data_IF_909802490570
#
_entry.id   IF_909802490570
#
_cell.length_a   1.000
_cell.length_b   1.000
_cell.length_c   1.000
_cell.angle_alpha   90.00
_cell.angle_beta   90.00
_cell.angle_gamma   90.00
#
_symmetry.space_group_name_H-M   'P 1'
#
loop_
_entity.id
_entity.type
_entity.pdbx_description
1 polymer ?
#
# COMPACT_ATOMS: atom_id res chain seq x y z
N UNK A 1 29.50 20.43 -5.68
CA UNK A 1 28.74 19.44 -4.49
C UNK A 1 28.51 18.19 -5.63
N UNK A 2 28.80 17.41 -4.87
CA UNK A 2 28.53 16.19 -6.18
C UNK A 2 27.61 15.46 -5.57
N UNK A 3 26.50 15.60 -5.91
CA UNK A 3 25.50 14.76 -5.74
C UNK A 3 25.34 13.23 -6.33
N UNK A 4 25.35 11.66 -5.72
CA UNK A 4 25.72 10.43 -5.85
C UNK A 4 25.07 9.84 -5.18
N UNK A 5 24.00 8.94 -5.70
CA UNK A 5 23.32 7.97 -4.73
C UNK A 5 21.93 8.49 -4.81
N UNK A 6 21.39 7.47 -4.01
CA UNK A 6 19.86 7.24 -3.56
C UNK A 6 20.00 7.70 -1.81
N UNK A 7 21.11 7.92 -1.38
CA UNK A 7 20.89 8.45 0.43
C UNK A 7 19.97 7.56 0.86
N UNK A 8 19.01 8.26 2.16
CA UNK A 8 18.56 7.42 3.19
C UNK A 8 17.32 8.32 3.26
N UNK A 9 15.82 7.72 3.92
CA UNK A 9 14.88 8.45 3.48
C UNK A 9 14.14 7.70 5.46
N UNK A 10 13.93 8.69 5.85
CA UNK A 10 13.32 9.08 6.97
C UNK A 10 11.87 9.30 7.42
N UNK A 11 10.85 8.50 7.53
CA UNK A 11 9.07 9.42 8.11
C UNK A 11 9.63 9.03 9.11
N UNK A 12 8.19 10.27 9.81
CA UNK A 12 8.12 10.55 11.37
C UNK A 12 6.65 10.94 11.41
N UNK A 13 5.46 9.70 12.08
CA UNK A 13 3.94 10.28 11.62
C UNK A 13 3.68 11.16 12.73
N UNK A 14 3.14 12.56 12.45
CA UNK A 14 3.00 13.66 13.24
C UNK A 14 1.36 13.64 13.53
N UNK A 15 0.81 13.26 12.67
CA UNK A 15 -0.81 13.28 13.15
C UNK A 15 -1.26 12.02 12.38
N UNK A 16 -2.35 11.81 13.26
CA UNK A 16 -3.37 10.13 12.71
C UNK A 16 -4.16 10.58 11.41
N UNK A 17 -4.50 9.27 10.95
CA UNK A 17 -6.26 9.54 10.49
C UNK A 17 -6.96 10.58 10.64
N UNK A 18 -7.26 10.49 11.69
CA UNK A 18 -8.28 11.87 11.88
C UNK A 18 -8.08 12.90 12.27
N UNK A 19 -6.47 13.44 12.38
CA UNK A 19 -6.04 14.66 12.36
C UNK A 19 -5.47 15.09 13.61
N UNK A 20 -5.57 13.63 14.46
CA UNK A 20 -5.45 13.71 16.39
C UNK A 20 -3.93 13.92 15.79
N UNK A 21 -3.25 14.56 17.02
CA UNK A 21 -2.11 14.43 17.19
C UNK A 21 -1.29 12.98 17.77
N UNK A 22 -0.45 13.13 17.15
CA UNK A 22 0.55 11.70 17.77
C UNK A 22 1.38 12.10 18.79
N UNK A 23 1.28 12.05 20.17
CA UNK A 23 2.03 12.32 21.13
C UNK A 23 3.57 11.58 21.30
N UNK A 24 3.80 10.34 20.56
CA UNK A 24 4.86 9.53 20.77
C UNK A 24 5.19 9.35 18.76
N UNK A 25 5.65 10.37 18.17
CA UNK A 25 5.88 9.59 17.16
C UNK A 25 7.01 8.81 17.06
N UNK A 26 6.77 7.60 16.38
CA UNK A 26 8.13 6.62 15.88
C UNK A 26 8.70 6.77 14.48
N UNK A 27 10.05 6.72 14.65
CA UNK A 27 10.76 7.02 13.27
C UNK A 27 10.67 5.85 12.52
N UNK A 28 10.62 5.77 11.03
CA UNK A 28 10.43 4.73 10.57
C UNK A 28 11.48 5.28 9.07
N UNK A 29 12.65 4.12 8.61
CA UNK A 29 13.28 4.60 7.67
C UNK A 29 12.71 3.51 6.57
N UNK A 30 12.69 4.22 5.19
CA UNK A 30 12.63 3.31 4.06
C UNK A 30 13.95 2.38 3.40
N UNK A 31 13.54 0.96 3.14
CA UNK A 31 14.75 0.20 3.32
C UNK A 31 14.53 0.56 1.58
N UNK A 32 15.65 -0.60 0.73
CA UNK A 32 16.18 -0.24 -0.40
C UNK A 32 15.55 0.68 -1.70
N UNK A 33 15.98 2.32 -0.94
CA UNK A 33 15.79 3.08 -1.66
C UNK A 33 16.09 3.03 -3.52
N UNK A 34 15.42 3.47 -3.95
CA UNK A 34 15.93 2.99 -5.86
C UNK A 34 16.05 4.81 -6.05
N UNK A 35 15.01 5.64 -6.13
CA UNK A 35 14.77 6.91 -6.62
C UNK A 35 14.23 8.14 -5.61
N UNK A 36 14.90 8.97 -5.13
CA UNK A 36 14.28 9.78 -4.56
C UNK A 36 14.74 11.57 -5.34
N UNK A 37 13.29 11.94 -4.63
CA UNK A 37 13.31 13.53 -5.72
C UNK A 37 12.92 14.34 -4.89
N UNK A 38 13.30 15.87 -4.74
CA UNK A 38 12.42 16.90 -3.97
C UNK A 38 12.56 17.91 -5.16
N UNK A 39 11.14 18.01 -5.61
CA UNK A 39 10.85 19.21 -6.38
C UNK A 39 10.10 20.30 -5.43
N UNK A 40 11.25 21.91 -6.04
CA UNK A 40 10.48 22.56 -4.86
C UNK A 40 10.13 24.22 -6.36
N UNK A 41 9.22 24.08 -6.60
CA UNK A 41 8.42 24.53 -7.63
C UNK A 41 7.85 26.14 -7.16
N UNK A 42 8.35 27.19 -7.98
CA UNK A 42 7.67 28.50 -7.46
C UNK A 42 6.96 29.27 -8.76
N UNK A 43 5.74 29.45 -8.80
CA UNK A 43 4.91 30.13 -10.34
C UNK A 43 5.39 31.55 -9.84
N UNK A 44 6.00 32.19 -11.23
CA UNK A 44 6.23 33.16 -11.38
C UNK A 44 4.60 33.75 -12.22
N UNK A 45 4.64 35.18 -12.05
CA UNK A 45 3.61 35.68 -12.36
C UNK A 45 4.08 37.27 -12.81
N UNK A 46 3.90 37.23 -14.79
CA UNK A 46 4.77 38.15 -14.91
C UNK A 46 3.78 39.85 -15.24
N UNK A 47 4.12 40.75 -15.43
CA UNK A 47 3.06 42.16 -15.89
C UNK A 47 3.67 42.39 -17.25
N UNK A 48 3.06 42.10 -18.20
CA UNK A 48 3.76 42.03 -19.98
C UNK A 48 2.87 43.66 -20.31
N UNK A 49 4.31 44.44 -20.53
CA UNK A 49 3.48 45.43 -21.76
C UNK A 49 2.95 45.08 -23.39
N UNK A 50 3.31 45.77 -24.38
CA UNK A 50 2.96 45.56 -25.85
C UNK A 50 4.53 45.14 -26.11
N UNK A 51 5.61 45.13 -25.44
CA UNK A 51 7.00 44.93 -25.80
C UNK A 51 6.97 42.92 -25.66
N UNK A 52 7.94 42.89 -26.54
CA UNK A 52 8.12 41.08 -26.21
C UNK A 52 9.02 40.58 -24.71
N UNK A 53 9.22 41.58 -23.60
CA UNK A 53 9.61 40.84 -22.72
C UNK A 53 8.62 41.95 -21.52
N UNK A 54 8.73 40.74 -20.17
CA UNK A 54 7.54 40.98 -18.86
C UNK A 54 8.43 42.56 -18.25
N UNK A 55 7.55 43.44 -18.45
CA UNK A 55 8.00 44.37 -17.24
C UNK A 55 8.78 44.49 -15.68
N UNK A 56 7.66 43.30 -14.87
CA UNK A 56 7.79 43.22 -13.99
C UNK A 56 7.64 41.30 -13.57
N UNK A 57 7.81 40.90 -12.99
CA UNK A 57 8.17 39.67 -12.53
C UNK A 57 8.13 39.37 -11.08
N UNK A 58 6.91 38.75 -10.57
CA UNK A 58 6.46 38.59 -8.68
C UNK A 58 6.35 37.00 -8.99
N UNK A 59 6.93 36.52 -7.91
CA UNK A 59 6.64 35.04 -7.22
C UNK A 59 5.00 34.83 -6.66
N UNK A 60 4.58 34.12 -6.90
CA UNK A 60 3.29 33.76 -6.41
C UNK A 60 2.66 32.49 -5.81
N UNK A 61 2.79 31.18 -6.55
CA UNK A 61 2.60 29.85 -5.61
C UNK A 61 3.40 29.42 -5.67
N UNK A 62 4.00 28.21 -4.49
CA UNK A 62 5.29 27.57 -3.85
C UNK A 62 4.44 25.99 -3.76
N UNK A 63 5.21 24.98 -4.70
CA UNK A 63 4.38 23.85 -4.05
C UNK A 63 6.56 23.16 -3.82
N UNK A 64 6.07 22.41 -3.05
CA UNK A 64 6.98 21.19 -2.83
C UNK A 64 6.49 19.73 -3.01
N UNK A 65 7.10 19.25 -3.34
CA UNK A 65 6.90 17.96 -4.03
C UNK A 65 8.19 16.63 -3.44
N UNK A 66 7.56 16.03 -2.85
CA UNK A 66 8.86 14.41 -2.74
C UNK A 66 8.15 13.46 -3.38
N UNK A 67 9.35 12.36 -4.74
CA UNK A 67 8.63 11.44 -5.25
C UNK A 67 9.86 10.15 -4.38
N UNK A 68 9.56 9.09 -4.45
CA UNK A 68 10.47 8.29 -3.97
C UNK A 68 9.83 6.80 -4.70
N UNK A 69 10.86 5.80 -5.23
CA UNK A 69 11.14 4.21 -5.31
C UNK A 69 11.46 3.84 -4.26
N UNK A 70 10.84 2.96 -3.58
CA UNK A 70 11.18 2.15 -3.11
C UNK A 70 11.21 0.32 -3.64
N UNK A 71 12.33 -0.51 -3.05
CA UNK A 71 11.93 -1.96 -3.43
C UNK A 71 11.37 -2.60 -2.52
N UNK A 72 11.24 -2.04 -1.22
CA UNK A 72 10.96 -2.88 -0.14
C UNK A 72 9.72 -1.81 0.70
N UNK A 73 8.95 -1.93 1.39
CA UNK A 73 8.45 -0.83 2.04
C UNK A 73 7.62 -2.04 3.57
N UNK A 74 8.42 -1.55 4.91
CA UNK A 74 7.61 -1.83 5.97
C UNK A 74 6.25 -1.41 6.49
N UNK A 75 5.51 -2.54 7.06
CA UNK A 75 3.87 -1.85 7.14
C UNK A 75 3.75 -1.05 8.13
N UNK A 76 5.24 -0.89 8.91
CA UNK A 76 4.77 0.84 9.52
C UNK A 76 5.06 2.00 8.93
N UNK A 77 5.43 2.00 7.50
CA UNK A 77 5.81 3.07 6.62
C UNK A 77 4.36 3.31 6.00
N UNK A 78 3.20 2.41 5.61
CA UNK A 78 2.13 2.33 5.70
C UNK A 78 1.49 2.97 6.57
N UNK A 79 1.51 2.76 7.67
CA UNK A 79 0.83 3.66 9.18
C UNK A 79 1.16 4.78 8.74
N UNK A 80 2.72 5.18 8.89
CA UNK A 80 2.81 6.43 8.68
C UNK A 80 2.07 7.46 7.30
N UNK A 81 2.14 7.11 6.23
CA UNK A 81 1.82 7.37 5.05
C UNK A 81 0.32 7.67 4.76
N UNK A 82 -0.66 6.72 5.50
CA UNK A 82 -1.80 6.65 5.44
C UNK A 82 -2.36 7.10 6.61
N UNK A 83 -1.76 6.63 7.60
CA UNK A 83 -2.14 7.28 9.28
C UNK A 83 -3.32 6.00 9.75
N UNK A 84 -3.71 4.61 8.92
CA UNK A 84 -4.41 3.96 10.06
C UNK A 84 -3.41 3.44 10.52
N UNK A 85 -4.04 2.68 11.57
CA UNK A 85 -3.60 2.00 12.76
C UNK A 85 -3.36 0.60 12.21
N UNK A 86 -2.30 -0.31 12.41
CA UNK A 86 -2.86 -1.73 11.91
C UNK A 86 -3.67 -2.32 13.57
N UNK A 87 -4.51 -3.50 12.34
CA UNK A 87 -4.82 -4.32 13.11
C UNK A 87 -4.03 -5.86 13.58
N UNK A 88 -4.37 -6.44 14.71
CA UNK A 88 -3.32 -7.09 14.97
C UNK A 88 -4.06 -9.11 14.28
N UNK A 89 -4.21 -8.44 13.43
CA UNK A 89 -5.17 -9.75 12.32
C UNK A 89 -4.39 -9.76 11.02
N UNK A 90 -4.34 -10.62 10.16
CA UNK A 90 -3.98 -10.43 8.98
C UNK A 90 -4.78 -11.71 7.88
N UNK A 91 -5.35 -10.86 7.32
CA UNK A 91 -6.65 -11.22 6.10
C UNK A 91 -5.70 -11.83 4.88
N UNK A 92 -5.86 -12.94 4.20
CA UNK A 92 -4.51 -13.66 3.42
C UNK A 92 -5.31 -14.65 2.51
N UNK A 93 -4.78 -14.34 1.80
CA UNK A 93 -5.61 -15.23 0.53
C UNK A 93 -4.72 -16.11 0.03
N UNK A 94 -5.61 -17.79 0.01
CA UNK A 94 -5.04 -18.81 0.13
C UNK A 94 -5.37 -19.32 -2.12
N UNK A 95 -4.02 -19.25 -2.93
CA UNK A 95 -4.65 -19.27 -4.17
C UNK A 95 -4.62 -20.13 -4.55
N UNK A 96 -5.29 -21.22 -5.20
CA UNK A 96 -5.16 -22.17 -6.06
C UNK A 96 -5.03 -23.16 -5.49
N UNK A 97 -5.40 -23.58 -4.19
CA UNK A 97 -5.43 -24.69 -3.27
C UNK A 97 -5.74 -26.36 -4.39
N UNK A 98 -4.84 -26.65 -3.73
CA UNK A 98 -5.18 -28.24 -4.97
C UNK A 98 -6.27 -29.00 -3.71
N UNK A 99 -7.15 -29.42 -4.06
CA UNK A 99 -8.36 -30.32 -3.61
C UNK A 99 -9.04 -31.29 -4.03
N UNK A 100 -9.71 -32.22 -3.51
CA UNK A 100 -9.98 -33.55 -4.38
C UNK A 100 -11.57 -33.43 -4.08
N UNK A 101 -12.55 -33.84 -4.84
CA UNK A 101 -13.78 -34.02 -4.19
C UNK A 101 -13.88 -35.50 -4.16
N UNK A 102 -14.43 -35.90 -2.82
CA UNK A 102 -14.50 -36.96 -2.36
C UNK A 102 -14.83 -38.17 -3.53
N UNK A 103 -14.92 -39.49 -3.31
CA UNK A 103 -15.58 -40.18 -5.06
C UNK A 103 -16.53 -40.98 -4.25
N UNK A 104 -17.43 -40.93 -3.33
CA UNK A 104 -18.67 -40.78 -2.18
C UNK A 104 -19.51 -39.29 -1.81
N UNK A 105 -20.93 -39.70 -1.64
CA UNK A 105 -21.40 -38.64 -1.07
C UNK A 105 -21.03 -38.99 0.33
N UNK A 106 -20.76 -37.28 0.77
CA UNK A 106 -21.41 -36.47 0.46
C UNK A 106 -20.98 -35.28 -0.37
N UNK A 107 -19.59 -35.83 -1.10
CA UNK A 107 -19.21 -34.60 -2.08
C UNK A 107 -18.61 -33.53 -1.60
N UNK A 108 -18.81 -33.35 -0.34
CA UNK A 108 -18.48 -31.92 0.32
C UNK A 108 -17.07 -31.66 0.09
N UNK A 109 -16.28 -30.45 0.41
CA UNK A 109 -14.88 -30.32 0.96
C UNK A 109 -14.28 -29.26 1.77
N UNK A 110 -13.77 -29.49 3.09
CA UNK A 110 -13.56 -28.79 4.18
C UNK A 110 -12.65 -27.83 3.71
N UNK A 111 -12.30 -26.40 3.93
CA UNK A 111 -11.42 -25.47 4.02
C UNK A 111 -10.65 -26.21 5.56
N UNK A 112 -9.85 -26.09 5.70
CA UNK A 112 -8.42 -25.84 6.72
C UNK A 112 -7.35 -24.83 6.49
N UNK A 113 -7.76 -23.85 6.48
CA UNK A 113 -6.90 -22.40 6.50
C UNK A 113 -5.71 -22.68 6.84
N UNK A 114 -4.54 -22.61 6.62
CA UNK A 114 -3.11 -22.73 7.27
C UNK A 114 -2.93 -21.56 8.79
N UNK A 115 -2.41 -22.14 9.61
CA UNK A 115 -1.74 -21.70 11.27
C UNK A 115 -3.08 -21.09 11.39
N UNK A 116 -3.83 -22.31 11.52
CA UNK A 116 -5.38 -22.37 12.32
C UNK A 116 -5.91 -21.07 12.12
N UNK A 117 -6.23 -20.93 10.78
CA UNK A 117 -6.90 -19.67 10.51
C UNK A 117 -8.36 -19.77 10.63
N UNK A 118 -9.19 -18.56 10.24
CA UNK A 118 -10.84 -18.77 10.09
C UNK A 118 -10.91 -18.40 8.73
N UNK A 119 -11.97 -19.16 7.91
CA UNK A 119 -12.12 -19.00 6.48
C UNK A 119 -13.06 -17.86 6.84
N UNK A 120 -13.10 -16.95 5.89
CA UNK A 120 -13.95 -15.49 5.65
C UNK A 120 -14.82 -15.26 4.35
N UNK A 121 -14.01 -15.62 3.28
CA UNK A 121 -15.23 -15.11 1.87
C UNK A 121 -14.74 -16.58 0.99
N UNK A 122 -15.28 -17.38 0.04
CA UNK A 122 -15.26 -17.66 -0.85
C UNK A 122 -14.29 -16.84 -2.16
N UNK A 123 -13.32 -17.64 -3.20
CA UNK A 123 -12.91 -17.00 -4.01
C UNK A 123 -13.16 -17.75 -5.53
N UNK A 124 -13.46 -18.65 -5.25
CA UNK A 124 -13.47 -20.12 -6.21
C UNK A 124 -13.14 -21.46 -6.51
N UNK A 125 -13.87 -21.82 -7.27
CA UNK A 125 -13.38 -23.51 -7.69
C UNK A 125 -13.16 -23.41 -9.21
N UNK A 126 -12.09 -23.86 -9.45
CA UNK A 126 -11.49 -24.47 -10.76
C UNK A 126 -11.55 -25.77 -11.17
N UNK A 127 -11.53 -26.29 -12.16
CA UNK A 127 -11.50 -28.14 -12.39
C UNK A 127 -10.32 -27.75 -13.20
N UNK A 128 -9.72 -28.53 -12.41
CA UNK A 128 -7.96 -29.04 -13.07
C UNK A 128 -7.72 -29.37 -14.16
N UNK A 129 -9.11 -30.62 -14.82
CA UNK A 129 -8.79 -31.27 -16.34
C UNK A 129 -9.20 -30.11 -17.10
N UNK A 130 -10.07 -28.93 -16.95
CA UNK A 130 -10.93 -28.36 -17.95
C UNK A 130 -10.41 -27.02 -17.73
N UNK A 131 -9.81 -25.88 -16.77
CA UNK A 131 -9.31 -24.85 -16.97
C UNK A 131 -10.23 -24.24 -16.37
N UNK A 132 -11.95 -24.60 -16.29
CA UNK A 132 -13.13 -23.28 -16.33
C UNK A 132 -13.50 -23.61 -14.69
N UNK A 133 -13.83 -22.11 -14.28
CA UNK A 133 -14.50 -21.97 -12.78
C UNK A 133 -15.70 -22.65 -13.03
N UNK A 134 -16.29 -23.55 -11.84
CA UNK A 134 -17.72 -23.42 -11.39
C UNK A 134 -18.82 -22.45 -11.05
N UNK A 135 -19.50 -22.72 -11.31
CA UNK A 135 -20.88 -21.79 -10.81
C UNK A 135 -20.81 -21.79 -9.02
N UNK A 136 -20.89 -20.70 -8.61
CA UNK A 136 -21.50 -20.82 -7.11
C UNK A 136 -22.73 -20.61 -6.73
N UNK A 137 -23.39 -21.70 -6.77
CA UNK A 137 -25.06 -21.16 -6.03
C UNK A 137 -25.75 -21.24 -4.69
N UNK A 138 -27.01 -20.64 -4.03
CA UNK A 138 -26.81 -21.01 -3.31
C UNK A 138 -27.98 -22.24 -2.34
N UNK A 139 -28.55 -22.78 -3.66
CA UNK A 139 -29.38 -23.73 -3.50
C UNK A 139 -28.80 -25.43 -3.55
N UNK A 140 -29.38 -26.03 -3.76
CA UNK A 140 -28.38 -27.37 -4.00
C UNK A 140 -28.19 -27.39 -5.22
N UNK A 141 -26.48 -27.86 -5.50
CA UNK A 141 -25.39 -27.99 -6.55
C UNK A 141 -26.32 -28.76 -7.72
N UNK A 142 -26.64 -28.42 -9.11
CA UNK A 142 -26.63 -29.43 -9.78
C UNK A 142 -25.03 -29.50 -10.48
N UNK A 143 -24.92 -30.35 -12.04
CA UNK A 143 -23.69 -30.58 -12.59
C UNK A 143 -23.00 -29.69 -12.63
N UNK A 144 -21.41 -28.80 -12.57
CA UNK A 144 -20.69 -27.59 -12.87
C UNK A 144 -20.79 -26.48 -11.43
N UNK A 145 -21.94 -26.76 -10.53
CA UNK A 145 -22.04 -25.79 -9.61
C UNK A 145 -21.45 -25.97 -8.45
N UNK A 146 -20.99 -25.57 -7.33
CA UNK A 146 -21.07 -25.68 -6.08
C UNK A 146 -22.14 -24.77 -5.08
N UNK A 147 -21.91 -24.92 -4.03
CA UNK A 147 -22.01 -24.39 -2.94
C UNK A 147 -21.24 -24.05 -1.72
N UNK A 148 -21.80 -23.12 -1.21
CA UNK A 148 -20.38 -22.66 0.11
C UNK A 148 -20.78 -22.30 1.04
N UNK A 149 -20.80 -22.94 2.70
CA UNK A 149 -21.13 -21.95 3.90
C UNK A 149 -20.50 -22.79 4.95
N UNK A 150 -19.44 -21.64 5.50
CA UNK A 150 -18.48 -21.85 7.00
C UNK A 150 -17.53 -22.51 5.88
N UNK A 151 -16.34 -22.33 4.80
CA UNK A 151 -15.90 -22.93 4.64
C UNK A 151 -16.23 -24.62 4.05
N UNK A 152 -17.30 -24.76 3.62
CA UNK A 152 -17.74 -26.33 3.46
C UNK A 152 -18.42 -26.40 2.28
N UNK A 153 -17.36 -26.49 1.10
CA UNK A 153 -18.09 -26.60 -0.39
C UNK A 153 -18.72 -28.02 -0.46
N UNK A 154 -20.16 -28.00 -1.19
CA UNK A 154 -21.05 -28.70 -1.31
C UNK A 154 -20.80 -28.82 -2.86
N UNK A 155 -20.59 -29.82 -3.90
CA UNK A 155 -20.86 -30.51 -4.87
C UNK A 155 -21.78 -31.13 -5.23
N UNK A 156 -22.42 -31.35 -6.65
CA UNK A 156 -23.08 -32.39 -7.55
C UNK A 156 -22.45 -33.67 -7.46
N UNK A 157 -22.94 -34.98 -7.30
CA UNK A 157 -22.38 -36.22 -7.52
C UNK A 157 -21.83 -36.34 -8.97
N UNK A 158 -21.63 -35.46 -9.90
CA UNK A 158 -21.10 -35.25 -11.22
C UNK A 158 -19.80 -34.78 -11.18
N UNK A 159 -18.79 -34.24 -9.78
CA UNK A 159 -18.05 -33.97 -9.37
C UNK A 159 -17.21 -34.81 -8.70
N UNK A 160 -17.50 -36.38 -8.75
CA UNK A 160 -16.91 -37.00 -7.67
C UNK A 160 -15.86 -37.81 -8.28
N UNK A 161 -15.24 -37.49 -7.08
CA UNK A 161 -13.37 -37.85 -7.64
C UNK A 161 -12.29 -37.25 -8.69
N UNK A 162 -13.18 -35.91 -8.77
CA UNK A 162 -12.25 -34.46 -9.97
C UNK A 162 -11.26 -33.68 -8.63
N UNK A 163 -10.04 -33.81 -9.46
CA UNK A 163 -9.33 -32.49 -8.69
C UNK A 163 -9.67 -31.37 -8.92
N UNK A 164 -9.74 -30.06 -8.03
CA UNK A 164 -10.21 -28.98 -8.16
C UNK A 164 -8.32 -28.08 -7.13
N UNK A 165 -9.03 -26.34 -8.24
CA UNK A 165 -8.15 -25.82 -7.32
C UNK A 165 -9.08 -24.89 -6.96
N UNK A 166 -8.66 -24.82 -5.34
CA UNK A 166 -9.67 -23.49 -4.35
C UNK A 166 -8.81 -22.60 -3.82
N UNK A 167 -10.03 -21.38 -4.51
CA UNK A 167 -9.54 -20.02 -3.46
C UNK A 167 -10.07 -19.38 -2.83
N UNK A 168 -9.64 -19.13 -1.65
CA UNK A 168 -10.27 -18.24 -0.51
C UNK A 168 -9.25 -17.71 0.28
N UNK A 169 -10.23 -16.52 0.81
CA UNK A 169 -9.92 -15.64 1.96
C UNK A 169 -9.95 -15.88 3.58
N UNK A 170 -9.14 -16.51 4.49
CA UNK A 170 -8.99 -16.38 5.50
C UNK A 170 -8.20 -15.34 6.75
N UNK A 171 -8.81 -15.14 8.06
CA UNK A 171 -7.85 -14.27 8.82
C UNK A 171 -7.31 -15.41 9.90
N UNK A 172 -6.02 -15.00 10.09
CA UNK A 172 -5.41 -15.06 11.44
C UNK A 172 -4.61 -14.38 11.83
N UNK A 173 -4.41 -15.03 13.70
CA UNK A 173 -3.82 -14.07 14.63
C UNK A 173 -2.29 -14.45 15.14
N UNK A 174 -1.42 -13.97 14.56
CA UNK A 174 0.24 -14.20 14.89
C UNK A 174 0.72 -13.11 15.10
N UNK A 175 2.18 -13.44 15.61
CA UNK A 175 2.41 -12.12 16.04
C UNK A 175 3.27 -11.73 14.97
N UNK A 176 3.09 -10.41 14.58
CA UNK A 176 3.59 -9.77 13.03
C UNK A 176 2.91 -9.79 12.74
N UNK A 177 1.53 -10.07 12.53
CA UNK A 177 0.39 -10.04 11.76
C UNK A 177 -0.01 -8.66 11.88
N UNK A 178 -0.74 -8.07 10.87
CA UNK A 178 -1.05 -6.75 10.36
C UNK A 178 -1.86 -6.53 9.34
N UNK A 179 -3.06 -6.05 9.36
CA UNK A 179 -4.26 -5.84 8.49
C UNK A 179 -4.70 -3.69 8.51
N UNK A 180 -4.56 -3.52 7.40
CA UNK A 180 -4.73 -1.92 7.49
C UNK A 180 -6.29 -1.83 6.34
N UNK A 181 -7.04 -1.14 7.21
CA UNK A 181 -8.30 -0.84 6.37
C UNK A 181 -8.06 0.01 6.10
N UNK A 182 -8.64 0.21 4.03
CA UNK A 182 -8.59 1.18 3.52
C UNK A 182 -10.19 1.76 4.15
N UNK A 183 -10.71 2.90 4.88
CA UNK A 183 -11.73 3.49 5.27
C UNK A 183 -12.06 4.75 4.11
N UNK A 184 -13.69 4.77 3.48
CA UNK A 184 -13.80 6.15 3.62
C UNK A 184 -13.92 6.99 4.22
N UNK A 185 -12.95 8.16 4.62
CA UNK A 185 -12.85 9.15 5.16
C UNK A 185 -13.78 10.43 5.52
N UNK A 186 -13.82 11.12 6.66
CA UNK A 186 -14.16 12.36 5.79
C UNK A 186 -13.31 13.33 5.49
N UNK A 187 -13.57 13.83 4.25
CA UNK A 187 -12.98 14.84 3.64
C UNK A 187 -12.27 16.33 4.52
N UNK A 188 -10.95 16.13 5.17
CA UNK A 188 -10.63 17.38 5.41
C UNK A 188 -9.35 17.12 6.50
N UNK A 189 -9.85 16.09 7.09
CA UNK A 189 -8.72 15.49 8.22
C UNK A 189 -7.62 14.51 7.17
N UNK A 190 -6.63 14.79 7.21
CA UNK A 190 -5.31 14.40 6.76
C UNK A 190 -4.36 13.74 7.68
N UNK A 191 -3.49 12.67 7.41
CA UNK A 191 -2.69 12.02 7.87
C UNK A 191 -1.35 12.89 7.83
N UNK A 192 -0.39 13.30 8.80
CA UNK A 192 0.56 13.89 8.55
C UNK A 192 1.63 13.53 9.17
N UNK A 193 3.12 13.60 8.36
CA UNK A 193 4.50 12.92 8.50
C UNK A 193 5.20 13.82 8.45
N UNK A 194 6.56 14.00 8.74
CA UNK A 194 7.96 14.62 8.41
C UNK A 194 8.51 13.80 7.54
N UNK A 195 9.52 14.56 6.79
CA UNK A 195 10.26 13.52 6.25
C UNK A 195 12.06 13.49 5.93
N UNK A 196 12.80 13.14 6.27
CA UNK A 196 14.00 13.51 6.52
C UNK A 196 14.63 13.02 5.01
N UNK A 197 15.53 13.39 4.76
CA UNK A 197 16.65 12.94 3.49
C UNK A 197 17.89 13.05 3.72
N UNK A 198 18.56 11.88 3.31
CA UNK A 198 20.24 12.19 3.84
C UNK A 198 20.89 11.74 2.74
N UNK A 199 21.81 12.59 2.02
CA UNK A 199 22.71 12.03 1.36
C UNK A 199 24.17 12.42 1.50
N UNK A 200 25.05 10.99 1.67
CA UNK A 200 26.31 11.70 2.04
C UNK A 200 27.42 11.34 0.40
N UNK A 201 28.12 11.95 0.04
CA UNK A 201 29.49 11.79 -0.95
C UNK A 201 30.36 12.67 -0.75
N UNK A 202 31.58 12.22 -0.59
CA UNK A 202 33.28 12.23 -0.17
C UNK A 202 33.58 13.04 0.53
N UNK A 203 32.69 12.76 1.73
CA UNK A 203 33.01 13.50 2.86
C UNK A 203 31.91 14.14 3.13
N UNK A 204 31.20 14.65 2.36
CA UNK A 204 30.22 15.65 2.50
C UNK A 204 28.96 15.01 2.58
N UNK A 205 27.78 15.85 3.52
CA UNK A 205 26.87 15.48 3.79
C UNK A 205 25.41 16.35 3.07
N UNK A 206 24.49 15.93 2.72
CA UNK A 206 23.37 17.00 2.24
C UNK A 206 22.18 16.57 2.79
N UNK A 207 21.50 17.03 3.63
CA UNK A 207 20.28 16.70 4.66
C UNK A 207 19.12 17.66 4.45
N UNK A 208 17.87 17.27 4.01
CA UNK A 208 16.50 17.75 4.02
C UNK A 208 15.69 17.41 5.09
N UNK A 209 15.02 18.18 5.37
CA UNK A 209 14.01 17.91 6.62
C UNK A 209 12.64 18.90 6.11
N UNK A 210 11.23 17.84 5.77
CA UNK A 210 10.09 18.45 5.64
C UNK A 210 9.51 18.42 6.53
N UNK A 211 8.79 19.15 7.26
CA UNK A 211 8.66 19.50 8.63
C UNK A 211 7.15 18.79 8.74
N UNK A 212 5.85 18.83 7.56
CA UNK A 212 4.78 18.59 7.07
C UNK A 212 4.56 18.11 5.93
N UNK A 213 4.16 16.60 5.50
CA UNK A 213 4.15 15.95 4.45
C UNK A 213 2.94 15.44 4.59
N UNK A 214 2.06 15.48 3.70
CA UNK A 214 0.73 14.46 3.31
C UNK A 214 1.16 13.67 1.98
N UNK A 215 0.66 12.16 2.11
CA UNK A 215 0.75 11.36 1.24
C UNK A 215 0.10 11.45 -0.26
N UNK A 216 -0.12 11.71 -1.59
CA UNK A 216 -0.64 12.08 -2.56
C UNK A 216 -0.70 10.54 -3.04
N UNK A 217 -0.02 9.73 -2.54
CA UNK A 217 0.23 8.57 -4.08
C UNK A 217 0.76 7.35 -3.23
N UNK A 218 0.31 6.22 -3.58
CA UNK A 218 0.73 4.97 -3.65
C UNK A 218 1.13 4.00 -4.27
N UNK A 219 1.64 3.11 -4.73
CA UNK A 219 1.29 2.27 -5.74
C UNK A 219 1.89 0.79 -5.37
N UNK A 220 1.09 -0.54 -5.81
CA UNK A 220 1.72 -1.75 -5.16
C UNK A 220 1.92 -2.68 -6.62
N UNK A 221 2.99 -2.46 -7.48
CA UNK A 221 2.78 -2.52 -8.90
C UNK A 221 3.41 -4.60 -8.80
N UNK A 222 2.32 -5.46 -9.56
CA UNK A 222 2.55 -6.95 -9.28
C UNK A 222 3.65 -7.09 -10.88
N UNK A 223 4.51 -7.31 -10.27
CA UNK A 223 5.28 -7.27 -12.14
C UNK A 223 5.77 -8.93 -12.33
N UNK A 224 5.77 -9.57 -13.54
CA UNK A 224 5.93 -10.93 -13.65
C UNK A 224 7.86 -11.07 -14.08
N UNK A 225 8.54 -9.65 -14.75
CA UNK A 225 9.55 -10.05 -14.83
C UNK A 225 10.92 -8.94 -14.66
N UNK A 226 10.24 -7.85 -13.87
CA UNK A 226 11.11 -6.90 -13.21
C UNK A 226 10.66 -6.87 -11.29
N UNK A 227 11.79 -6.11 -11.14
CA UNK A 227 11.31 -5.86 -9.20
C UNK A 227 10.07 -5.43 -9.19
N UNK A 228 9.18 -5.38 -8.39
CA UNK A 228 8.28 -4.85 -7.84
C UNK A 228 8.97 -3.01 -6.99
N UNK A 229 8.52 -2.01 -7.77
CA UNK A 229 9.47 -0.97 -6.91
C UNK A 229 7.87 -0.11 -6.82
N UNK A 230 7.76 0.14 -5.23
CA UNK A 230 6.56 0.57 -5.15
C UNK A 230 6.91 2.10 -4.98
N UNK A 231 6.64 2.99 -6.08
CA UNK A 231 6.59 4.26 -5.56
C UNK A 231 6.12 5.07 -5.34
N UNK A 232 5.91 5.96 -4.05
CA UNK A 232 4.56 6.84 -3.27
C UNK A 232 5.40 8.49 -3.59
N UNK A 233 4.12 9.22 -3.23
CA UNK A 233 4.60 10.69 -3.91
C UNK A 233 4.10 11.44 -2.70
N UNK A 234 4.65 12.71 -2.22
CA UNK A 234 4.17 13.79 -1.02
C UNK A 234 4.17 14.75 -0.87
N UNK A 235 3.51 15.68 -0.86
CA UNK A 235 3.31 17.21 -0.90
C UNK A 235 3.63 17.97 1.01
N UNK A 236 4.81 18.51 0.73
CA UNK A 236 5.08 19.26 2.05
C UNK A 236 4.73 21.17 1.71
N UNK A 237 4.33 21.15 3.21
CA UNK A 237 3.25 22.19 3.52
C UNK A 237 3.69 22.88 4.83
N UNK A 238 3.10 23.97 5.06
CA UNK A 238 3.36 25.40 6.45
C UNK A 238 3.35 24.10 7.87
N UNK A 239 4.17 24.35 8.56
CA UNK A 239 4.00 23.60 10.17
C UNK A 239 2.60 23.93 11.05
N UNK A 240 2.24 25.44 10.31
CA UNK A 240 1.34 25.83 11.16
C UNK A 240 2.18 27.65 12.16
N UNK A 241 3.37 27.26 11.46
CA UNK A 241 4.05 28.32 12.60
C UNK A 241 5.55 29.16 10.97
N UNK A 242 4.94 29.09 9.84
CA UNK A 242 5.69 29.74 8.74
C UNK A 242 6.61 28.89 8.42
N UNK A 243 6.69 27.39 8.77
CA UNK A 243 7.98 26.81 8.45
C UNK A 243 8.34 25.67 7.59
N UNK A 244 7.82 25.52 6.49
CA UNK A 244 7.77 24.15 5.57
C UNK A 244 9.00 23.09 5.64
N UNK A 245 10.30 23.55 6.02
CA UNK A 245 11.59 22.53 6.21
C UNK A 245 12.81 23.19 6.19
N UNK A 246 13.89 22.37 6.15
CA UNK A 246 15.28 22.80 5.76
C UNK A 246 16.27 22.08 5.06
N UNK A 247 17.12 22.79 4.26
CA UNK A 247 18.38 22.07 2.96
C UNK A 247 19.34 22.15 3.81
N UNK A 248 20.37 21.51 4.26
CA UNK A 248 21.84 21.88 5.42
C UNK A 248 22.09 21.08 4.36
N UNK A 249 23.72 21.64 4.33
CA UNK A 249 24.93 20.96 3.66
C UNK A 249 26.27 21.43 4.21
N UNK A 250 26.76 20.08 4.42
CA UNK A 250 28.35 20.22 5.40
C UNK A 250 29.16 19.50 4.49
#
# INVERSE_FOLDING_TARGET
MYNFGVGSVILKRTKDAAGNTIAIPQAEQLLALQEIELGIDIELKQLKGSGVFPLAVAQAGGKIEVKAKVGDINTSAFETLWGEAAQATSTLVQQGEACSVPANSPYTITVAPPLSGTFQEDLGLIDVATGQPLRRVTATPAAGEYSVSAGVYTLHSSAAGKALLRSYEYTTTSAGAKTYNINNRLMGASPRFSIVMCNRFDGKTVAVKLHSCVSSKFMLPFKSDDFAQQPFEAQAFDNGAGSVGYLSFW
#
